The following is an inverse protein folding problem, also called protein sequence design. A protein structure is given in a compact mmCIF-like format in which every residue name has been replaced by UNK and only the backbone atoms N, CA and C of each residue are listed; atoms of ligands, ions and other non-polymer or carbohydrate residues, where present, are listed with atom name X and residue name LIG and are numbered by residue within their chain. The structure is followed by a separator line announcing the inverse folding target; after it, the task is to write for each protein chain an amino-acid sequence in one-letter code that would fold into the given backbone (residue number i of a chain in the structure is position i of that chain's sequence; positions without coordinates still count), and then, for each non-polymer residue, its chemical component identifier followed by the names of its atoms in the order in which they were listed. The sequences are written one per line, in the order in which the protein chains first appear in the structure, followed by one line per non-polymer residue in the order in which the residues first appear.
data_IF_293103759479
#
_entry.id   IF_293103759479
#
_cell.length_a   1.000
_cell.length_b   1.000
_cell.length_c   1.000
_cell.angle_alpha   90.00
_cell.angle_beta   90.00
_cell.angle_gamma   90.00
#
_symmetry.space_group_name_H-M   'P 1'
#
loop_
_entity.id
_entity.type
_entity.pdbx_description
1 polymer ?
#
# COMPACT_ATOMS: atom_id res chain seq x y z
N UNK A 1 -12.94 2.45 5.57
CA UNK A 1 -13.01 2.70 4.09
C UNK A 1 -11.01 2.61 4.09
N UNK A 2 -10.96 1.21 3.19
CA UNK A 2 -9.48 1.63 2.67
C UNK A 2 -9.48 2.49 1.15
N UNK A 3 -8.15 2.61 1.43
CA UNK A 3 -8.16 3.20 -0.03
C UNK A 3 -6.52 3.07 -0.47
N UNK A 4 -6.13 2.51 -1.71
CA UNK A 4 -5.27 1.82 -1.78
C UNK A 4 -4.66 2.85 -3.51
N UNK A 5 -2.97 3.09 -3.36
CA UNK A 5 -2.53 3.86 -4.06
C UNK A 5 -1.70 2.72 -4.95
N UNK A 6 -1.60 2.64 -6.65
CA UNK A 6 -0.55 2.27 -7.22
C UNK A 6 -0.14 2.76 -8.03
N UNK A 7 1.16 2.25 -9.04
CA UNK A 7 1.49 3.32 -10.02
C UNK A 7 2.83 2.86 -9.93
N UNK A 8 3.55 3.06 -11.45
CA UNK A 8 4.72 2.97 -11.61
C UNK A 8 5.72 3.66 -10.81
N UNK A 9 7.16 3.61 -10.33
CA UNK A 9 7.87 3.72 -9.28
C UNK A 9 8.21 5.59 -9.91
N UNK A 10 8.49 6.49 -8.90
CA UNK A 10 8.61 7.64 -9.62
C UNK A 10 6.91 8.63 -9.75
N UNK A 11 5.97 7.93 -9.91
CA UNK A 11 4.69 8.78 -10.22
C UNK A 11 4.11 9.50 -9.39
N UNK A 12 4.86 9.56 -7.91
CA UNK A 12 4.47 10.63 -6.97
C UNK A 12 3.46 9.51 -5.56
N UNK A 13 3.34 7.69 -5.97
CA UNK A 13 2.23 7.80 -4.74
C UNK A 13 2.64 8.43 -3.77
N UNK A 14 3.50 8.52 -2.76
CA UNK A 14 3.89 8.94 -1.68
C UNK A 14 3.18 10.32 -1.39
N UNK A 15 3.71 11.50 -1.93
CA UNK A 15 3.55 12.59 -2.73
C UNK A 15 2.10 12.63 -2.31
N UNK A 16 1.15 12.35 -3.54
CA UNK A 16 -0.29 12.34 -3.68
C UNK A 16 -0.75 11.72 -2.35
N UNK A 17 -0.53 10.81 -1.25
CA UNK A 17 -1.10 10.06 -0.17
C UNK A 17 -0.95 10.98 1.06
N UNK A 18 0.34 11.63 0.81
CA UNK A 18 0.17 12.46 1.74
C UNK A 18 -0.49 13.66 1.90
N UNK A 19 -0.61 14.46 0.20
CA UNK A 19 -1.51 15.61 0.25
C UNK A 19 -2.96 14.91 0.66
N UNK A 20 -3.35 13.91 0.07
CA UNK A 20 -4.66 13.47 -0.03
C UNK A 20 -4.93 13.13 1.82
N UNK A 21 -3.80 12.55 2.34
CA UNK A 21 -4.63 12.49 3.54
C UNK A 21 -4.48 13.47 4.54
N UNK A 22 -3.68 14.52 4.52
CA UNK A 22 -3.73 15.98 4.41
C UNK A 22 -5.06 16.69 4.66
N UNK A 23 -5.59 16.79 3.23
CA UNK A 23 -6.88 17.38 2.68
C UNK A 23 -7.94 17.02 3.64
N UNK A 24 -8.04 15.54 3.85
CA UNK A 24 -8.77 14.33 4.21
C UNK A 24 -8.78 14.95 5.21
N UNK A 25 -7.94 15.70 6.37
CA UNK A 25 -7.81 15.17 8.39
C UNK A 25 -8.51 17.17 7.86
N UNK A 26 -7.84 17.99 7.47
CA UNK A 26 -8.87 19.09 7.36
C UNK A 26 -10.17 19.45 7.32
N UNK A 27 -10.53 18.47 6.69
CA UNK A 27 -12.16 17.99 6.38
C UNK A 27 -12.58 17.50 7.32
N UNK A 28 -12.07 17.40 7.94
CA UNK A 28 -12.94 16.94 9.66
C UNK A 28 -12.64 15.10 9.56
N UNK A 29 -12.13 14.50 8.29
CA UNK A 29 -12.33 12.77 8.41
C UNK A 29 -11.00 11.95 8.88
N UNK A 30 -11.43 11.61 10.02
CA UNK A 30 -10.54 10.71 10.79
C UNK A 30 -9.76 9.77 9.74
N UNK A 31 -8.36 10.58 9.04
CA UNK A 31 -7.87 9.42 8.74
C UNK A 31 -6.29 8.97 8.79
N UNK A 32 -5.86 7.84 8.66
CA UNK A 32 -4.70 7.24 8.97
C UNK A 32 -3.89 7.02 7.75
N UNK A 33 -2.20 7.44 7.68
CA UNK A 33 -1.81 7.08 6.61
C UNK A 33 -0.91 5.91 6.48
N UNK A 34 -1.09 4.80 5.90
CA UNK A 34 0.12 3.53 6.05
C UNK A 34 0.75 3.75 4.99
N UNK A 35 2.18 4.30 5.13
CA UNK A 35 3.28 4.24 4.17
C UNK A 35 3.82 2.55 4.39
N UNK A 36 3.56 2.34 3.19
CA UNK A 36 4.87 0.79 2.78
C UNK A 36 6.00 1.45 2.69
N UNK A 37 7.05 1.22 4.18
CA UNK A 37 8.35 1.43 4.28
C UNK A 37 8.84 -0.04 3.79
N UNK A 38 8.94 0.01 1.67
CA UNK A 38 9.91 -0.37 1.19
C UNK A 38 11.41 -1.03 1.82
N UNK A 39 11.63 -1.82 2.09
CA UNK A 39 13.52 -1.80 2.22
C UNK A 39 14.49 -0.49 2.01
N UNK A 40 14.10 -0.72 0.84
CA UNK A 40 14.88 0.30 -0.39
C UNK A 40 14.94 1.55 0.08
N UNK A 41 13.52 2.11 0.98
CA UNK A 41 13.22 3.85 0.93
C UNK A 41 13.94 4.16 2.78
N UNK A 42 14.70 3.45 3.27
CA UNK A 42 15.51 3.39 4.47
C UNK A 42 16.60 4.81 3.71
N UNK A 43 16.53 5.49 3.81
CA UNK A 43 17.67 7.08 3.91
C UNK A 43 17.66 6.44 5.45
N UNK A 44 19.53 7.37 5.94
CA UNK A 44 19.88 7.16 7.21
C UNK A 44 19.20 8.71 8.28
N UNK A 45 18.40 9.23 7.21
CA UNK A 45 18.30 10.72 7.98
C UNK A 45 17.53 11.26 8.54
N UNK A 46 16.34 10.14 8.79
CA UNK A 46 15.15 10.80 10.28
C UNK A 46 15.79 10.16 11.52
N UNK A 47 16.97 9.96 11.97
CA UNK A 47 17.35 10.06 13.23
C UNK A 47 18.29 10.72 13.69
N UNK A 48 17.40 12.50 13.82
CA UNK A 48 18.32 13.24 14.85
C UNK A 48 17.76 14.52 15.27
N UNK A 49 16.94 13.65 16.45
CA UNK A 49 17.17 14.94 17.71
C UNK A 49 18.13 14.48 18.90
N UNK A 50 18.52 15.15 19.22
CA UNK A 50 20.09 15.39 19.83
C UNK A 50 20.24 15.11 21.42
N UNK A 51 21.30 14.33 21.75
CA UNK A 51 22.24 14.48 22.19
C UNK A 51 23.63 13.90 22.10
N UNK A 52 24.31 13.97 22.62
CA UNK A 52 25.53 13.17 23.10
C UNK A 52 26.70 13.00 21.52
N UNK A 53 27.67 13.93 22.08
CA UNK A 53 28.72 14.03 21.47
C UNK A 53 30.08 12.93 21.94
N UNK A 54 31.02 12.36 21.01
CA UNK A 54 32.45 12.19 21.60
C UNK A 54 32.46 10.83 21.82
N UNK A 55 34.01 10.44 20.81
CA UNK A 55 34.02 8.88 20.88
C UNK A 55 34.05 7.76 20.29
N UNK A 56 34.27 8.01 18.63
CA UNK A 56 33.87 6.74 17.90
C UNK A 56 34.54 7.33 16.09
N UNK A 57 36.07 7.70 15.94
CA UNK A 57 36.41 8.05 14.78
C UNK A 57 36.78 6.95 14.18
N UNK A 58 36.67 5.49 14.92
CA UNK A 58 37.30 3.99 14.05
C UNK A 58 36.51 3.19 13.46
N UNK A 59 35.34 2.93 14.47
CA UNK A 59 33.95 2.17 14.02
C UNK A 59 33.01 2.33 12.81
N UNK A 60 33.31 3.43 11.76
CA UNK A 60 32.58 4.16 10.70
C UNK A 60 32.95 3.58 9.45
N UNK A 61 33.60 2.96 9.50
CA UNK A 61 34.37 1.50 8.43
C UNK A 61 34.25 0.22 8.45
N UNK A 62 34.54 -0.77 9.37
CA UNK A 62 33.58 -1.82 10.12
C UNK A 62 31.90 -1.62 9.99
N UNK A 63 31.56 -0.85 10.37
CA UNK A 63 30.01 -0.84 10.17
C UNK A 63 29.65 -0.47 9.20
N UNK A 64 29.89 -0.46 8.42
CA UNK A 64 29.66 0.25 6.58
C UNK A 64 29.92 -1.79 6.38
N UNK A 65 30.70 -2.91 6.65
CA UNK A 65 30.50 -4.14 6.25
C UNK A 65 29.48 -4.73 7.05
N UNK A 66 29.30 -4.81 7.77
CA UNK A 66 28.42 -5.61 8.80
C UNK A 66 26.74 -5.19 8.95
N UNK A 67 26.72 -4.11 9.07
CA UNK A 67 25.19 -3.71 8.76
C UNK A 67 24.15 -4.82 7.99
N UNK A 68 24.46 -5.15 6.83
CA UNK A 68 23.70 -6.13 6.22
C UNK A 68 23.64 -7.11 6.27
N UNK A 69 24.28 -8.00 7.59
CA UNK A 69 24.33 -9.01 8.33
C UNK A 69 23.69 -9.05 9.47
N UNK A 70 24.12 -7.76 9.87
CA UNK A 70 23.12 -7.62 11.63
C UNK A 70 21.60 -7.23 11.21
N UNK A 71 21.45 -6.37 9.80
CA UNK A 71 19.97 -6.60 9.84
C UNK A 71 19.35 -7.64 9.14
N UNK A 72 19.85 -8.67 8.41
CA UNK A 72 19.65 -10.12 8.21
C UNK A 72 19.22 -10.76 9.96
N UNK A 73 20.20 -10.88 10.18
CA UNK A 73 19.97 -11.42 11.65
C UNK A 73 19.20 -10.65 12.65
N UNK A 74 19.00 -9.26 12.85
CA UNK A 74 17.98 -9.13 13.27
C UNK A 74 16.33 -8.70 12.52
N UNK A 75 16.42 -9.01 11.28
CA UNK A 75 15.38 -9.53 10.46
C UNK A 75 14.82 -10.75 10.47
N UNK A 76 15.94 -11.42 11.46
CA UNK A 76 15.24 -13.37 11.45
C UNK A 76 14.94 -12.64 13.01
N UNK A 77 15.03 -12.10 13.58
CA UNK A 77 14.41 -11.97 15.48
C UNK A 77 13.21 -11.33 15.92
N UNK A 78 12.19 -11.41 14.39
CA UNK A 78 11.10 -10.71 14.61
C UNK A 78 9.74 -12.05 13.96
N UNK A 79 9.97 -12.76 14.91
CA UNK A 79 9.27 -14.18 14.39
C UNK A 79 7.71 -13.63 14.03
N UNK A 80 7.04 -13.68 13.13
CA UNK A 80 5.57 -13.85 12.22
C UNK A 80 4.68 -14.02 13.39
N UNK A 81 4.49 -13.32 14.23
CA UNK A 81 3.10 -13.53 15.26
C UNK A 81 1.91 -13.99 15.14
N UNK A 82 1.38 -13.96 13.54
CA UNK A 82 0.39 -14.86 13.62
C UNK A 82 0.50 -15.72 12.43
N UNK A 83 -0.67 -16.76 11.97
CA UNK A 83 -0.65 -17.84 11.14
C UNK A 83 -0.91 -16.95 10.09
N UNK A 84 -2.24 -16.33 9.74
CA UNK A 84 -2.80 -16.11 9.09
C UNK A 84 -1.77 -14.82 8.10
N UNK A 85 -1.13 -14.09 8.69
CA UNK A 85 0.10 -13.31 7.93
C UNK A 85 0.86 -13.41 6.77
N UNK A 86 1.21 -14.92 7.54
CA UNK A 86 2.11 -15.97 7.27
C UNK A 86 1.60 -16.53 6.13
N UNK A 87 0.32 -17.31 5.71
CA UNK A 87 -0.18 -17.62 4.71
C UNK A 87 -0.71 -16.92 3.54
N UNK A 88 -1.15 -15.38 3.90
CA UNK A 88 -1.23 -14.57 2.24
C UNK A 88 0.19 -14.37 1.78
N UNK A 89 0.91 -14.48 2.69
CA UNK A 89 2.70 -14.18 2.00
C UNK A 89 3.06 -15.38 1.24
N UNK A 90 2.64 -16.03 1.75
CA UNK A 90 2.96 -17.50 0.94
C UNK A 90 2.35 -18.06 -0.16
N UNK A 91 1.21 -17.90 0.30
CA UNK A 91 0.11 -17.71 -0.90
C UNK A 91 0.39 -17.34 -1.90
N UNK A 92 1.07 -15.90 -2.05
CA UNK A 92 1.23 -14.90 -3.09
C UNK A 92 2.26 -15.33 -3.86
N UNK A 93 3.42 -15.56 -3.01
CA UNK A 93 5.40 -15.93 -3.45
C UNK A 93 4.29 -17.25 -3.75
N UNK A 94 3.99 -18.16 -3.72
CA UNK A 94 4.02 -19.47 -4.21
C UNK A 94 3.04 -19.53 -5.54
N UNK A 95 2.13 -18.13 -5.78
CA UNK A 95 1.73 -18.42 -7.40
C UNK A 95 2.79 -17.36 -8.09
N UNK A 96 3.59 -16.24 -7.46
CA UNK A 96 4.77 -15.51 -8.22
C UNK A 96 5.83 -15.92 -7.68
N UNK A 97 6.57 -16.87 -7.88
CA UNK A 97 7.96 -16.86 -6.92
C UNK A 97 9.34 -16.28 -7.81
N UNK A 98 9.62 -15.38 -6.72
CA UNK A 98 10.73 -14.45 -7.20
C UNK A 98 11.62 -15.29 -7.69
N UNK A 99 12.64 -15.05 -8.39
CA UNK A 99 13.94 -15.50 -9.30
C UNK A 99 14.92 -15.36 -8.21
N UNK A 100 15.12 -14.99 -7.42
CA UNK A 100 16.31 -14.78 -6.16
C UNK A 100 15.38 -14.94 -5.10
N UNK A 101 16.17 -15.83 -4.10
CA UNK A 101 15.92 -16.48 -2.80
C UNK A 101 15.80 -15.06 -1.52
N UNK A 102 16.24 -13.90 -1.76
CA UNK A 102 16.71 -12.62 -1.07
C UNK A 102 15.81 -12.39 -1.77
N UNK A 103 15.11 -11.53 -2.75
CA UNK A 103 13.63 -11.12 -3.03
C UNK A 103 12.62 -11.79 -2.40
N UNK A 104 12.56 -12.99 -2.25
CA UNK A 104 11.94 -13.81 -1.70
C UNK A 104 11.48 -13.53 0.03
N UNK A 105 12.57 -13.49 0.36
CA UNK A 105 12.52 -13.52 2.09
C UNK A 105 11.93 -11.97 2.43
N UNK A 106 12.46 -10.97 1.38
CA UNK A 106 12.01 -10.00 1.91
C UNK A 106 10.85 -9.45 1.22
N UNK A 107 9.89 -10.12 0.71
CA UNK A 107 8.82 -9.68 -0.09
C UNK A 107 7.60 -10.30 0.70
N UNK A 108 7.85 -11.53 1.29
CA UNK A 108 7.33 -12.35 2.32
C UNK A 108 7.64 -11.67 3.63
N UNK A 109 8.15 -10.93 4.25
CA UNK A 109 8.48 -10.06 5.12
C UNK A 109 7.48 -8.82 4.86
N UNK A 110 7.60 -8.01 3.85
CA UNK A 110 7.02 -7.06 3.48
C UNK A 110 5.22 -7.23 3.44
N UNK A 111 5.17 -8.38 2.62
CA UNK A 111 3.82 -8.78 2.28
C UNK A 111 3.24 -9.16 3.69
N UNK A 112 3.75 -9.67 4.68
CA UNK A 112 3.61 -10.03 5.93
C UNK A 112 3.02 -8.90 7.05
N UNK A 113 3.91 -8.06 7.08
CA UNK A 113 3.62 -6.66 7.33
C UNK A 113 2.58 -5.79 7.01
N UNK A 114 2.69 -5.98 5.90
CA UNK A 114 1.17 -5.24 5.42
C UNK A 114 -0.29 -6.23 5.53
N UNK A 115 -0.02 -7.62 5.41
CA UNK A 115 -1.50 -8.15 5.45
C UNK A 115 -1.83 -7.41 7.49
N UNK A 116 -0.88 -7.46 8.07
CA UNK A 116 -1.06 -7.27 9.64
C UNK A 116 -1.62 -5.80 9.78
N UNK A 117 -1.14 -4.71 8.87
CA UNK A 117 -1.59 -3.59 9.01
C UNK A 117 -3.02 -3.00 8.34
N UNK A 118 -2.98 -4.59 7.03
CA UNK A 118 -4.37 -4.21 6.50
C UNK A 118 -5.44 -4.84 7.31
N UNK A 119 -4.93 -5.82 8.15
CA UNK A 119 -6.33 -6.40 9.26
C UNK A 119 -6.94 -5.49 9.91
N UNK A 120 -5.64 -4.52 10.56
CA UNK A 120 -6.20 -3.71 11.77
C UNK A 120 -6.58 -2.09 10.95
N UNK A 121 -6.37 -2.00 9.78
CA UNK A 121 -7.24 -0.91 9.09
C UNK A 121 -8.60 -1.62 8.70
N UNK A 122 -8.73 -2.88 8.75
CA UNK A 122 -9.94 -3.50 8.03
C UNK A 122 -10.96 -3.44 9.06
N UNK A 123 -10.67 -3.48 10.40
CA UNK A 123 -11.45 -2.98 11.53
C UNK A 123 -11.68 -1.99 11.78
N UNK A 124 -11.12 -1.23 11.47
CA UNK A 124 -11.21 0.69 11.75
C UNK A 124 -12.43 1.08 11.00
N UNK A 125 -13.50 1.83 12.11
CA UNK A 125 -14.23 2.98 11.36
C UNK A 125 -13.76 4.13 10.53
N UNK A 126 -12.53 4.06 10.49
CA UNK A 126 -11.80 5.54 10.23
C UNK A 126 -11.21 5.44 8.42
N UNK A 127 -11.07 6.21 7.76
CA UNK A 127 -10.46 6.18 6.42
C UNK A 127 -8.80 5.42 6.39
N UNK A 128 -8.54 4.44 5.62
CA UNK A 128 -7.00 4.25 5.92
C UNK A 128 -6.48 4.36 4.40
N UNK A 129 -5.39 4.96 4.48
CA UNK A 129 -4.84 5.36 2.94
C UNK A 129 -3.46 4.48 2.74
N UNK A 130 -3.20 3.63 1.83
CA UNK A 130 -2.03 2.68 1.68
C UNK A 130 -1.08 3.39 0.60
N UNK A 131 -0.24 4.39 0.95
CA UNK A 131 0.29 4.83 -0.80
C UNK A 131 1.02 3.66 -1.39
N UNK A 132 1.09 2.46 -0.77
CA UNK A 132 1.32 1.18 -1.91
C UNK A 132 1.18 -0.16 -0.64
N UNK A 133 0.14 -0.89 -1.41
CA UNK A 133 -0.28 -2.27 -0.68
C UNK A 133 -0.39 -3.25 -1.50
N UNK A 134 -0.98 -4.00 -1.68
CA UNK A 134 -1.25 -5.46 -2.41
C UNK A 134 -1.35 -5.40 -3.88
N UNK A 135 -1.84 -4.64 -4.50
CA UNK A 135 -1.95 -4.53 -5.52
C UNK A 135 -0.47 -4.12 -6.17
N UNK A 136 0.10 -3.24 -5.57
CA UNK A 136 1.51 -2.97 -5.77
C UNK A 136 2.49 -4.10 -5.21
N UNK A 137 2.09 -5.07 -4.71
CA UNK A 137 3.17 -6.44 -3.98
C UNK A 137 3.21 -7.35 -4.97
N UNK A 138 1.50 -7.01 -5.68
CA UNK A 138 1.46 -8.17 -6.63
C UNK A 138 2.76 -7.74 -7.96
N UNK A 139 2.29 -6.37 -8.22
CA UNK A 139 3.21 -5.54 -9.57
C UNK A 139 4.90 -6.08 -9.07
N UNK A 140 5.37 -5.96 -7.81
CA UNK A 140 6.59 -6.19 -7.74
C UNK A 140 7.00 -7.78 -7.78
N UNK A 141 5.99 -8.15 -7.09
CA UNK A 141 5.90 -10.18 -7.56
C UNK A 141 6.13 -10.20 -9.03
N UNK A 142 5.13 -10.22 -10.44
CA UNK A 142 5.42 -10.32 -11.18
C UNK A 142 6.71 -10.08 -12.25
N UNK A 143 6.78 -8.71 -11.89
CA UNK A 143 8.31 -8.06 -11.96
C UNK A 143 9.41 -9.12 -12.04
N UNK A 144 9.54 -9.46 -11.02
CA UNK A 144 10.39 -10.40 -10.17
C UNK A 144 10.75 -11.99 -10.49
N UNK A 145 9.37 -12.60 -10.75
CA UNK A 145 9.07 -13.50 -11.41
C UNK A 145 9.75 -14.06 -13.01
N UNK A 146 9.20 -12.20 -13.50
CA UNK A 146 9.85 -12.25 -14.65
C UNK A 146 9.05 -12.70 -16.09
N UNK A 147 8.12 -13.22 -15.27
CA UNK A 147 6.65 -13.94 -16.36
C UNK A 147 5.59 -12.85 -16.12
N UNK A 148 5.40 -12.02 -17.35
CA UNK A 148 4.48 -11.47 -17.41
C UNK A 148 2.77 -12.27 -18.09
N UNK A 149 2.67 -13.18 -16.89
CA UNK A 149 1.29 -14.45 -17.41
C UNK A 149 0.01 -13.87 -16.52
N UNK A 150 -0.40 -13.68 -18.00
CA UNK A 150 -2.17 -12.56 -17.20
C UNK A 150 -2.94 -13.42 -16.58
N UNK A 151 -2.83 -14.81 -16.74
CA UNK A 151 -3.25 -15.81 -15.63
C UNK A 151 -3.14 -15.80 -14.58
N UNK A 152 -1.55 -15.50 -14.30
CA UNK A 152 -1.20 -15.72 -13.00
C UNK A 152 -1.36 -14.26 -12.09
N UNK A 153 -0.97 -13.17 -12.91
CA UNK A 153 -1.26 -12.22 -12.12
C UNK A 153 -2.88 -12.22 -11.66
N UNK A 154 -3.64 -12.52 -12.55
CA UNK A 154 -5.28 -12.34 -12.50
C UNK A 154 -5.12 -13.21 -11.15
N UNK A 155 -4.99 -14.10 -10.80
CA UNK A 155 -5.20 -15.23 -9.76
C UNK A 155 -4.40 -14.60 -8.54
N UNK A 156 -3.60 -14.10 -8.57
CA UNK A 156 -3.16 -13.63 -7.12
C UNK A 156 -3.82 -12.39 -7.08
N UNK A 157 -4.33 -11.41 -7.81
CA UNK A 157 -5.02 -10.15 -8.00
C UNK A 157 -6.56 -10.30 -7.45
N UNK A 158 -6.92 -11.99 -7.30
CA UNK A 158 -8.24 -12.50 -6.77
C UNK A 158 -8.16 -13.01 -5.21
N UNK A 159 -7.00 -13.18 -5.15
CA UNK A 159 -6.74 -13.63 -3.79
C UNK A 159 -6.00 -13.06 -2.71
N UNK A 160 -5.73 -11.46 -3.34
CA UNK A 160 -5.36 -10.36 -2.13
C UNK A 160 -6.14 -9.56 -1.92
N UNK A 161 -6.18 -9.20 -0.12
CA UNK A 161 -7.32 -8.43 -0.08
C UNK A 161 -7.93 -7.21 -0.45
N UNK A 162 -8.94 -6.70 -0.93
CA UNK A 162 -9.75 -5.72 -1.88
C UNK A 162 -10.06 -4.70 -0.76
N UNK A 163 -9.14 -3.40 -1.25
CA UNK A 163 -9.35 -2.34 -1.09
C UNK A 163 -11.17 -1.74 -1.44
N UNK A 164 -11.46 -0.53 -1.19
CA UNK A 164 -12.60 0.02 -1.50
C UNK A 164 -12.72 0.88 -2.58
N UNK A 165 -11.58 1.28 -2.53
CA UNK A 165 -10.58 2.83 -3.47
C UNK A 165 -9.60 2.16 -4.07
N UNK A 166 -9.35 2.18 -5.41
CA UNK A 166 -8.25 1.80 -6.02
C UNK A 166 -7.60 3.49 -6.72
N UNK A 167 -6.41 3.91 -6.34
CA UNK A 167 -5.98 5.06 -7.20
C UNK A 167 -4.60 4.68 -7.78
N UNK A 168 -4.77 4.68 -9.66
CA UNK A 168 -3.97 4.87 -10.20
C UNK A 168 -2.99 6.16 -10.60
N UNK A 169 -1.89 6.11 -9.96
CA UNK A 169 -0.95 7.38 -10.23
C UNK A 169 0.05 7.01 -11.88
N UNK A 170 0.08 8.30 -12.52
CA UNK A 170 0.72 8.31 -13.79
C UNK A 170 0.91 9.18 -13.95
N UNK A 171 2.21 9.01 -14.93
CA UNK A 171 3.14 9.95 -14.92
C UNK A 171 4.18 9.49 -16.52
N UNK A 172 4.02 10.17 -17.77
CA UNK A 172 4.78 10.15 -18.62
C UNK A 172 5.83 9.69 -18.53
N UNK A 173 6.83 8.49 -19.14
CA UNK A 173 7.67 8.17 -19.61
C UNK A 173 9.01 9.40 -19.28
N UNK A 174 9.13 10.03 -19.97
CA UNK A 174 10.12 11.35 -20.18
C UNK A 174 10.38 12.03 -18.48
N UNK A 175 9.06 11.88 -17.80
CA UNK A 175 8.84 12.50 -16.24
C UNK A 175 9.58 11.31 -15.41
N UNK A 176 8.79 10.05 -15.26
CA UNK A 176 9.17 9.41 -15.20
C UNK A 176 10.59 8.63 -14.92
N UNK A 177 11.47 8.54 -16.13
CA UNK A 177 13.21 8.49 -16.19
C UNK A 177 13.46 9.45 -15.54
N UNK A 178 13.39 11.20 -16.11
CA UNK A 178 13.93 12.47 -15.24
C UNK A 178 14.12 11.74 -13.29
N UNK A 179 12.97 11.73 -12.95
CA UNK A 179 12.59 11.05 -11.62
C UNK A 179 13.16 10.19 -11.06
N UNK A 180 13.26 8.77 -11.65
CA UNK A 180 14.16 8.14 -11.27
C UNK A 180 15.70 7.72 -11.38
N UNK A 181 15.86 9.02 -12.78
CA UNK A 181 17.19 9.10 -12.79
C UNK A 181 18.36 9.99 -11.96
N UNK A 182 16.92 10.91 -11.31
CA UNK A 182 17.69 11.63 -10.39
C UNK A 182 17.38 10.98 -8.98
N UNK A 183 16.71 10.38 -8.46
CA UNK A 183 16.43 9.12 -7.28
C UNK A 183 17.54 8.12 -7.25
N UNK A 184 18.39 8.09 -8.31
CA UNK A 184 19.20 6.76 -8.96
C UNK A 184 20.80 7.59 -8.16
N UNK A 185 20.66 8.99 -8.74
CA UNK A 185 22.14 10.45 -8.19
C UNK A 185 21.99 10.20 -7.14
N UNK A 186 20.73 9.97 -6.32
CA UNK A 186 21.08 10.49 -4.57
C UNK A 186 21.31 8.66 -3.99
N UNK A 187 21.16 7.81 -4.63
CA UNK A 187 21.29 6.71 -3.87
C UNK A 187 22.47 6.23 -3.77
N UNK A 188 23.02 5.52 -3.10
CA UNK A 188 24.27 4.43 -2.72
C UNK A 188 24.33 3.14 -3.53
N UNK A 189 25.72 2.93 -3.89
CA UNK A 189 26.07 1.58 -5.07
C UNK A 189 25.23 0.70 -4.09
N UNK A 190 24.75 0.71 -2.53
CA UNK A 190 24.63 -0.37 -1.92
C UNK A 190 22.94 -0.45 -1.84
N UNK A 191 22.27 0.51 -2.04
CA UNK A 191 21.11 0.81 -1.67
C UNK A 191 20.34 0.66 -3.74
N UNK A 192 21.51 0.65 -4.46
CA UNK A 192 20.89 -0.08 -6.13
C UNK A 192 21.00 -1.08 -6.19
N UNK A 193 21.47 -2.50 -5.50
CA UNK A 193 21.30 -3.35 -5.43
C UNK A 193 20.20 -3.94 -4.14
N UNK A 194 19.69 -3.16 -3.95
CA UNK A 194 18.57 -3.34 -3.55
C UNK A 194 16.99 -2.96 -4.19
N UNK A 195 17.70 -1.79 -4.45
CA UNK A 195 16.11 -1.52 -5.66
C UNK A 195 16.08 -2.30 -6.89
N UNK A 196 15.03 -2.45 -7.83
CA UNK A 196 14.98 -2.49 -8.85
C UNK A 196 15.74 -2.00 -10.09
N UNK A 197 16.23 -2.60 -11.30
CA UNK A 197 16.64 -1.57 -12.01
C UNK A 197 16.22 -0.99 -12.46
N UNK A 198 16.76 0.35 -13.23
CA UNK A 198 16.12 1.19 -14.14
C UNK A 198 15.22 0.59 -15.32
N UNK A 199 15.99 -0.75 -15.96
CA UNK A 199 15.01 -1.88 -17.01
C UNK A 199 13.82 -2.28 -16.05
N UNK A 200 14.01 -2.52 -14.66
CA UNK A 200 12.90 -3.21 -14.59
C UNK A 200 12.17 -2.26 -13.97
N UNK A 201 12.46 -1.15 -13.56
CA UNK A 201 11.24 0.13 -13.69
C UNK A 201 10.43 0.61 -14.95
N UNK A 202 11.19 0.69 -16.39
CA UNK A 202 10.71 0.53 -17.47
C UNK A 202 9.51 -0.12 -17.40
N UNK A 203 10.02 -1.57 -17.71
CA UNK A 203 9.68 -2.95 -17.28
C UNK A 203 8.26 -3.07 -16.30
N UNK A 204 8.27 -1.81 -15.36
CA UNK A 204 6.91 -1.87 -14.69
C UNK A 204 5.88 -0.95 -14.76
N UNK A 205 5.95 -0.18 -16.17
CA UNK A 205 5.09 0.51 -16.58
C UNK A 205 4.33 -0.78 -17.31
N UNK A 206 4.33 -1.89 -18.15
CA UNK A 206 3.91 -2.32 -19.15
C UNK A 206 3.02 -3.41 -17.61
N UNK A 207 3.67 -3.58 -16.70
CA UNK A 207 3.45 -4.62 -15.64
C UNK A 207 1.89 -4.02 -14.77
N UNK A 208 2.54 -2.86 -14.43
CA UNK A 208 1.03 -2.14 -13.99
C UNK A 208 0.02 -1.36 -14.72
N UNK A 209 0.09 -1.79 -16.01
CA UNK A 209 -1.00 -1.22 -17.15
C UNK A 209 -1.83 -2.95 -17.23
N UNK A 210 -1.35 -4.20 -17.46
CA UNK A 210 -1.52 -5.23 -17.43
C UNK A 210 -2.61 -5.29 -15.81
N UNK A 211 -2.05 -4.99 -15.03
CA UNK A 211 -2.75 -5.20 -13.50
C UNK A 211 -4.19 -3.89 -13.91
N UNK A 212 -3.72 -3.02 -14.50
CA UNK A 212 -4.94 -1.57 -14.32
C UNK A 212 -6.07 -2.29 -15.18
N UNK A 213 -5.56 -3.00 -16.63
CA UNK A 213 -7.02 -3.60 -17.53
C UNK A 213 -7.36 -4.91 -16.53
N UNK A 214 -6.58 -5.67 -15.59
CA UNK A 214 -7.28 -6.63 -14.58
C UNK A 214 -7.72 -6.25 -13.90
N UNK A 215 -7.50 -5.34 -13.27
CA UNK A 215 -8.79 -5.09 -12.12
C UNK A 215 -9.89 -4.22 -12.82
N UNK A 216 -9.74 -3.69 -13.45
CA UNK A 216 -10.60 -2.97 -14.06
C UNK A 216 -12.16 -4.41 -15.21
N UNK A 217 -11.31 -5.31 -15.32
CA UNK A 217 -12.22 -6.46 -15.74
C UNK A 217 -12.71 -7.14 -14.98
N UNK A 218 -12.06 -6.86 -13.76
CA UNK A 218 -12.54 -7.69 -12.06
C UNK A 218 -13.60 -6.85 -11.79
N UNK A 219 -14.27 -5.45 -12.42
CA UNK A 219 -14.95 -5.15 -11.85
C UNK A 219 -14.58 -3.85 -10.39
N UNK A 220 -13.26 -4.01 -10.22
CA UNK A 220 -12.82 -2.83 -9.67
C UNK A 220 -13.04 -1.11 -9.96
N UNK A 221 -13.55 -0.76 -8.40
CA UNK A 221 -13.10 0.45 -8.42
C UNK A 221 -12.25 1.61 -8.69
N UNK A 222 -11.15 1.86 -9.62
CA UNK A 222 -9.85 2.69 -10.17
C UNK A 222 -10.10 3.94 -10.01
N UNK A 223 -9.79 4.98 -9.59
CA UNK A 223 -9.58 6.82 -10.21
C UNK A 223 -8.27 6.95 -10.78
N UNK A 224 -7.97 7.20 -11.72
CA UNK A 224 -6.52 7.57 -12.36
C UNK A 224 -6.02 9.09 -11.98
N UNK A 225 -5.18 9.40 -11.53
CA UNK A 225 -4.78 10.65 -11.24
C UNK A 225 -3.07 11.01 -11.42
N UNK A 226 -3.03 11.98 -12.35
CA UNK A 226 -1.81 12.63 -12.57
C UNK A 226 -1.01 13.75 -11.52
N UNK A 227 -0.04 13.89 -11.08
CA UNK A 227 0.88 14.69 -10.53
C UNK A 227 1.80 14.99 -11.26
N UNK A 228 1.82 15.79 -12.08
CA UNK A 228 3.12 16.25 -12.76
C UNK A 228 3.35 17.61 -12.54
N UNK A 229 2.78 18.50 -11.85
CA UNK A 229 2.70 19.49 -10.98
C UNK A 229 1.64 19.87 -10.20
N UNK A 230 2.33 20.89 -8.99
CA UNK A 230 1.29 21.17 -8.34
C UNK A 230 -0.29 21.31 -8.12
N UNK A 231 -0.45 22.16 -9.63
CA UNK A 231 -1.96 22.14 -9.70
C UNK A 231 -2.26 20.92 -10.30
N UNK A 232 -2.14 20.27 -11.06
CA UNK A 232 -2.95 18.66 -11.55
C UNK A 232 -2.73 18.08 -10.23
N UNK A 233 -1.78 18.23 -9.50
CA UNK A 233 -1.77 17.27 -8.02
C UNK A 233 -3.26 17.56 -7.16
N UNK A 234 -3.21 19.17 -7.16
CA UNK A 234 -4.52 19.28 -6.42
C UNK A 234 -5.84 18.83 -6.71
N UNK A 235 -5.95 19.07 -7.81
CA UNK A 235 -6.90 18.73 -9.00
C UNK A 235 -7.49 17.13 -8.79
N UNK A 236 -6.32 16.22 -8.53
CA UNK A 236 -6.52 15.02 -8.71
C UNK A 236 -7.16 14.44 -7.11
N UNK A 237 -5.94 15.73 -6.23
CA UNK A 237 -6.40 15.07 -4.65
C UNK A 237 -8.09 15.58 -4.52
N UNK A 238 -8.54 16.90 -4.87
CA UNK A 238 -9.82 17.01 -5.17
C UNK A 238 -11.07 16.11 -5.41
N UNK A 239 -10.72 15.69 -6.79
CA UNK A 239 -11.09 14.55 -7.21
C UNK A 239 -11.34 13.44 -6.38
N UNK A 240 -10.17 12.97 -5.79
CA UNK A 240 -10.58 11.41 -4.89
C UNK A 240 -11.19 11.39 -3.60
N UNK A 241 -10.95 12.91 -3.04
CA UNK A 241 -11.48 13.40 -1.81
C UNK A 241 -13.02 13.32 -2.06
N UNK A 242 -13.56 13.91 -2.88
CA UNK A 242 -14.70 14.17 -3.06
C UNK A 242 -15.82 12.49 -3.85
N UNK A 243 -14.64 11.95 -4.31
CA UNK A 243 -15.22 10.15 -4.38
C UNK A 243 -15.20 9.33 -3.06
N UNK A 244 -14.22 9.79 -2.30
CA UNK A 244 -14.02 9.08 -0.91
C UNK A 244 -15.53 9.74 0.17
N UNK A 245 -15.30 10.50 0.13
CA UNK A 245 -16.31 11.56 1.13
C UNK A 245 -17.85 10.93 0.30
N UNK A 246 -18.24 10.68 -0.81
CA UNK A 246 -19.58 10.43 -1.11
C UNK A 246 -19.52 9.17 -1.05
N UNK A 247 -18.35 8.16 -0.76
CA UNK A 247 -18.23 6.40 -0.79
C UNK A 247 -18.69 6.59 0.72
N UNK A 248 -17.96 6.93 1.63
CA UNK A 248 -18.46 7.47 3.05
C UNK A 248 -19.74 7.63 3.55
N UNK A 249 -20.19 8.90 2.83
CA UNK A 249 -21.74 9.19 3.23
C UNK A 249 -22.69 8.05 2.69
N UNK A 250 -22.56 7.06 1.39
CA UNK A 250 -23.17 6.38 1.28
C UNK A 250 -23.14 5.14 2.37
N UNK A 251 -21.93 4.77 3.03
CA UNK A 251 -22.01 3.69 3.65
C UNK A 251 -22.57 3.73 5.08
N UNK A 252 -22.62 5.09 5.67
CA UNK A 252 -22.98 5.80 6.96
C UNK A 252 -24.73 5.59 6.58
N UNK A 253 -25.13 5.94 5.88
CA UNK A 253 -26.40 6.27 5.20
C UNK A 253 -27.25 4.37 5.30
N UNK A 254 -26.42 3.72 4.88
CA UNK A 254 -27.02 2.31 4.87
C UNK A 254 -26.98 1.53 6.03
N UNK A 255 -26.22 2.58 6.90
CA UNK A 255 -26.00 1.63 8.23
C UNK A 255 -27.03 1.80 9.09
N UNK A 256 -27.23 3.46 8.76
CA UNK A 256 -28.29 4.09 9.56
C UNK A 256 -29.43 3.47 9.05
N UNK A 257 -29.96 3.12 7.90
CA UNK A 257 -31.09 2.19 7.53
C UNK A 257 -31.55 1.20 7.69
N UNK A 258 -30.43 0.34 8.12
CA UNK A 258 -29.92 -0.97 8.70
C UNK A 258 -30.54 -1.01 10.07
N UNK A 259 -30.29 0.03 10.53
CA UNK A 259 -30.30 0.31 12.15
C UNK A 259 -32.24 0.29 12.71
N UNK A 260 -32.65 1.08 11.90
CA UNK A 260 -34.30 2.01 11.75
C UNK A 260 -34.92 0.51 11.44
N UNK A 261 -34.42 -0.35 10.53
CA UNK A 261 -35.30 -1.54 9.97
C UNK A 261 -35.35 -2.51 11.42
N UNK A 262 -34.21 -2.56 11.84
CA UNK A 262 -34.19 -3.94 13.34
C UNK A 262 -34.66 -3.23 14.45
N UNK A 263 -34.83 -1.60 14.66
CA UNK A 263 -35.93 -1.30 15.59
C UNK A 263 -37.31 -1.28 15.78
N UNK A 264 -37.22 -1.14 13.93
CA UNK A 264 -39.30 -1.63 14.19
C UNK A 264 -39.48 -2.71 13.70
N UNK A 265 -38.86 -3.70 13.22
CA UNK A 265 -39.52 -5.48 13.43
C UNK A 265 -39.22 -5.81 15.35
N UNK A 266 -38.22 -5.24 16.15
CA UNK A 266 -38.12 -5.50 17.45
C UNK A 266 -39.57 -5.02 18.36
N UNK A 267 -40.06 -3.94 17.69
CA UNK A 267 -41.17 -3.02 17.90
C UNK A 267 -42.65 -3.42 17.82
N UNK A 268 -42.60 -4.28 16.46
CA UNK A 268 -43.33 -4.99 15.80
C UNK A 268 -44.01 -6.40 16.99
N UNK A 269 -42.59 -6.89 17.43
CA UNK A 269 -42.95 -8.24 17.97
C UNK A 269 -43.70 -7.60 19.22
N UNK A 270 -43.14 -6.91 20.40
CA UNK A 270 -43.59 -6.29 21.50
C UNK A 270 -45.30 -6.38 21.96
N UNK A 271 -45.50 -6.06 20.16
CA UNK A 271 -46.85 -5.24 20.32
C UNK A 271 -47.94 -6.30 20.33
N UNK A 272 -47.53 -7.53 19.43
CA UNK A 272 -48.00 -9.06 19.53
C UNK A 272 -48.58 -9.62 20.85
N UNK A 273 -47.36 -9.56 21.37
CA UNK A 273 -47.31 -10.65 22.80
C UNK A 273 -48.22 -9.68 23.75
N UNK A 274 -48.56 -8.43 23.65
CA UNK A 274 -49.55 -7.68 24.40
C UNK A 274 -51.23 -7.71 24.26
N UNK A 275 -51.08 -8.24 23.42
CA UNK A 275 -52.47 -8.38 22.51
C UNK A 275 -53.19 -9.96 22.61
N UNK A 276 -52.60 -10.62 22.98
CA UNK A 276 -52.94 -12.09 23.73
C UNK A 276 -52.58 -12.23 24.87
N UNK A 277 -52.71 -11.35 26.18
CA UNK A 277 -52.57 -11.55 27.23
C UNK A 277 -53.79 -10.56 28.13
N UNK A 278 -54.80 -10.56 27.07
CA UNK A 278 -56.05 -9.75 27.96
C UNK A 278 -57.35 -10.30 27.40
#
# INVERSE_FOLDING_TARGET
MIVELFGPPGAGKTTFARALAARLRERGHTTDLVLSQRPAERSPHEIRSASDLSTQQITSMIRRLTRPFAEILMMARHPLASSHDVGTALNLIKILPPSSILWSFRLTQYVSRLSRSWFQASSSAHIVLFDQAFVQAVCSLALLCGVADELLISHALHIIPQSDLLVRLDATDEILEARLRDRQRLESRFDRLLEFDLTTNLRSLAVVDCLHDLLRKGGRQIMTATSLDEHSLNEAVERVEKQITAQVGMEQRAAARRNQACSDSSCADQTLERRTAS
#
